data_IF_135793834437
#
_entry.id   IF_135793834437
#
_cell.length_a   1.000
_cell.length_b   1.000
_cell.length_c   1.000
_cell.angle_alpha   90.00
_cell.angle_beta   90.00
_cell.angle_gamma   90.00
#
_symmetry.space_group_name_H-M   'P 1'
#
loop_
_entity.id
_entity.type
_entity.pdbx_description
1 polymer ?
#
# COMPACT_ATOMS: atom_id res chain seq x y z
N UNK A 1 8.03 14.13 0.58
CA UNK A 1 8.39 12.53 1.14
C UNK A 1 7.49 12.54 2.36
N UNK A 2 6.80 10.70 2.33
CA UNK A 2 5.96 10.76 2.86
C UNK A 2 6.46 9.24 3.49
N UNK A 3 5.97 8.43 4.80
CA UNK A 3 6.08 7.52 4.98
C UNK A 3 4.79 6.32 4.58
N UNK A 4 4.94 5.54 4.07
CA UNK A 4 4.33 4.76 3.06
C UNK A 4 3.92 3.06 3.29
N UNK A 5 2.51 2.91 3.71
CA UNK A 5 2.49 1.27 4.29
C UNK A 5 1.64 0.60 3.09
N UNK A 6 2.44 -0.20 2.62
CA UNK A 6 1.80 -1.04 1.42
C UNK A 6 0.79 -2.02 1.58
N UNK A 7 -0.55 -2.22 1.26
CA UNK A 7 -1.78 -2.65 1.47
C UNK A 7 -1.46 -3.97 0.52
N UNK A 8 -1.29 -5.08 0.96
CA UNK A 8 -0.98 -6.44 0.42
C UNK A 8 0.58 -7.25 0.42
N UNK A 9 1.07 -8.50 0.12
CA UNK A 9 2.41 -8.97 0.34
C UNK A 9 2.07 -10.05 -0.55
N UNK A 10 1.48 -9.83 -2.45
CA UNK A 10 1.78 -10.08 -3.25
C UNK A 10 2.40 -9.64 -4.67
N UNK A 11 2.18 -10.37 -5.84
CA UNK A 11 3.41 -9.65 -6.54
C UNK A 11 2.88 -7.89 -6.84
N UNK A 12 2.12 -7.59 -6.86
CA UNK A 12 0.87 -6.16 -7.10
C UNK A 12 1.80 -5.45 -5.75
N UNK A 13 2.48 -5.56 -4.42
CA UNK A 13 2.76 -4.88 -3.42
C UNK A 13 3.88 -5.22 -3.53
N UNK A 14 4.69 -6.15 -4.16
CA UNK A 14 6.13 -5.88 -4.63
C UNK A 14 6.44 -5.50 -5.85
N UNK A 15 5.74 -4.88 -6.93
CA UNK A 15 6.06 -4.23 -7.94
C UNK A 15 6.01 -3.01 -7.29
N UNK A 16 5.03 -2.26 -5.85
CA UNK A 16 4.82 -1.07 -5.67
C UNK A 16 5.72 -0.94 -5.13
N UNK A 17 6.33 -1.41 -4.29
CA UNK A 17 7.17 -1.37 -3.24
C UNK A 17 8.57 -1.30 -4.26
N UNK A 18 9.07 -2.09 -5.02
CA UNK A 18 10.35 -1.55 -6.46
C UNK A 18 9.90 -0.18 -7.19
N UNK A 19 8.69 0.81 -7.49
CA UNK A 19 8.51 1.67 -7.60
C UNK A 19 8.84 2.70 -6.88
N UNK A 20 8.28 2.78 -5.84
CA UNK A 20 8.53 3.64 -4.79
C UNK A 20 9.83 3.64 -4.13
N UNK A 21 10.39 2.55 -4.12
CA UNK A 21 12.27 2.81 -3.74
C UNK A 21 12.52 3.38 -4.70
N UNK A 22 12.78 3.16 -5.82
CA UNK A 22 13.14 3.80 -7.24
C UNK A 22 13.27 5.00 -7.70
N UNK A 23 11.82 5.07 -7.79
CA UNK A 23 11.43 6.14 -8.66
C UNK A 23 10.64 6.81 -8.22
N UNK A 24 10.44 7.36 -6.21
CA UNK A 24 9.48 8.19 -5.60
C UNK A 24 10.79 8.38 -4.48
N UNK A 25 10.44 9.76 -3.97
CA UNK A 25 10.91 10.07 -2.47
C UNK A 25 10.08 9.55 -1.56
N UNK A 26 9.44 8.79 -1.75
CA UNK A 26 8.28 7.65 -0.76
C UNK A 26 9.26 6.88 -0.12
N UNK A 27 9.18 6.34 1.35
CA UNK A 27 9.65 5.31 2.12
C UNK A 27 8.48 4.09 1.94
N UNK A 28 8.98 3.44 1.71
CA UNK A 28 8.03 2.08 2.44
C UNK A 28 8.38 1.26 3.53
N UNK A 29 7.53 1.78 4.67
CA UNK A 29 8.05 1.34 6.32
C UNK A 29 7.72 0.13 6.55
N UNK A 30 6.80 -0.47 5.84
CA UNK A 30 6.04 -1.85 6.92
C UNK A 30 4.92 -2.32 5.45
N UNK A 31 4.10 -3.21 5.08
CA UNK A 31 3.05 -4.02 4.34
C UNK A 31 2.09 -3.94 5.40
N UNK A 32 0.92 -4.35 4.71
CA UNK A 32 -0.45 -4.63 5.89
C UNK A 32 -1.05 -5.46 4.74
N UNK A 33 -1.47 -6.14 5.81
CA UNK A 33 -2.85 -7.46 5.30
C UNK A 33 -3.99 -7.73 6.74
N UNK A 34 -4.93 -8.49 5.83
CA UNK A 34 -6.14 -8.69 7.16
C UNK A 34 -5.04 -9.82 8.02
N UNK A 35 -5.65 -9.85 8.92
CA UNK A 35 -4.73 -11.06 9.84
C UNK A 35 -4.93 -12.37 9.19
N UNK A 36 -6.12 -12.85 8.99
CA UNK A 36 -6.39 -14.34 8.00
C UNK A 36 -4.88 -14.19 6.85
N UNK A 37 -4.69 -13.14 6.36
CA UNK A 37 -3.49 -13.12 5.05
C UNK A 37 -1.85 -12.87 6.06
N UNK A 38 -1.44 -12.71 7.00
CA UNK A 38 -0.56 -12.37 7.23
C UNK A 38 0.63 -13.59 7.43
N UNK A 39 2.08 -13.58 6.50
CA UNK A 39 2.75 -13.92 6.23
C UNK A 39 3.43 -15.10 7.50
N UNK A 40 3.59 -16.50 8.05
CA UNK A 40 3.93 -16.64 8.93
C UNK A 40 5.10 -16.49 9.77
N UNK A 41 6.33 -15.88 8.81
CA UNK A 41 7.06 -15.21 8.82
C UNK A 41 7.48 -13.42 9.54
N UNK A 42 6.35 -12.85 9.39
CA UNK A 42 5.70 -11.83 9.46
C UNK A 42 6.52 -10.72 8.69
N UNK A 43 7.19 -10.61 8.30
CA UNK A 43 8.04 -10.23 6.93
C UNK A 43 7.68 -10.16 4.87
N UNK A 44 8.32 -9.62 4.83
CA UNK A 44 8.05 -9.23 3.13
C UNK A 44 8.95 -7.93 2.89
N UNK A 45 9.59 -9.02 1.86
CA UNK A 45 10.41 -7.73 1.12
C UNK A 45 11.77 -7.20 2.55
N UNK A 46 12.07 -7.66 3.38
CA UNK A 46 12.79 -7.65 4.12
C UNK A 46 11.67 -6.21 5.11
N UNK A 47 10.86 -5.81 4.70
CA UNK A 47 9.54 -5.30 5.66
C UNK A 47 9.05 -5.92 6.39
N UNK A 48 8.67 -4.91 7.96
CA UNK A 48 7.72 -5.45 8.88
C UNK A 48 5.87 -5.53 8.14
N UNK A 49 5.36 -7.24 8.32
CA UNK A 49 4.00 -7.09 7.86
C UNK A 49 3.20 -7.03 8.85
N UNK A 50 2.14 -6.48 9.00
CA UNK A 50 1.25 -5.73 10.26
C UNK A 50 -0.13 -6.28 9.79
N UNK A 51 -1.27 -6.89 10.94
CA UNK A 51 -2.31 -6.84 10.92
C UNK A 51 -3.00 -5.38 10.13
N UNK A 52 -3.88 -5.15 9.49
CA UNK A 52 -4.72 -4.46 9.14
C UNK A 52 -5.64 -3.84 10.12
N UNK A 53 -6.24 -4.45 11.43
CA UNK A 53 -7.22 -4.30 12.15
C UNK A 53 -6.61 -3.89 13.39
N UNK A 54 -5.27 -3.95 13.44
CA UNK A 54 -4.19 -3.41 14.72
C UNK A 54 -3.47 -2.35 14.11
N UNK A 55 -3.65 -1.82 13.01
CA UNK A 55 -2.57 -1.10 12.19
C UNK A 55 -1.99 0.57 13.10
N UNK A 56 -3.00 0.96 13.65
CA UNK A 56 -3.49 2.34 13.99
C UNK A 56 -2.56 2.29 15.57
N UNK A 57 -2.16 1.54 15.99
CA UNK A 57 -1.82 0.89 17.33
C UNK A 57 0.34 1.02 17.04
N UNK A 58 0.57 0.47 15.87
CA UNK A 58 2.22 0.28 15.57
C UNK A 58 2.42 2.04 14.58
N UNK A 59 0.97 1.89 13.77
CA UNK A 59 1.57 3.54 12.94
C UNK A 59 0.11 4.35 12.97
N UNK A 60 0.55 5.60 13.14
CA UNK A 60 -1.11 6.15 13.28
C UNK A 60 -1.16 6.76 11.99
N UNK A 61 -2.66 6.98 11.97
CA UNK A 61 -2.53 7.69 10.49
C UNK A 61 -1.94 9.13 10.12
N UNK A 62 -1.58 10.03 11.19
CA UNK A 62 -1.16 11.17 11.60
C UNK A 62 0.45 10.79 10.63
N UNK A 63 1.09 9.96 11.04
CA UNK A 63 2.23 9.64 10.41
C UNK A 63 3.04 9.39 9.16
N UNK A 64 1.65 8.34 9.03
CA UNK A 64 2.00 7.33 7.47
C UNK A 64 0.75 7.28 6.83
N UNK A 65 1.18 7.01 5.55
CA UNK A 65 0.14 6.90 4.32
C UNK A 65 0.15 5.64 3.92
N UNK A 66 -1.40 5.50 3.14
CA UNK A 66 -1.63 3.70 2.37
C UNK A 66 -1.19 3.67 0.89
N UNK A 67 -0.80 2.58 0.74
CA UNK A 67 -0.89 2.70 -0.87
C UNK A 67 -1.32 1.07 -0.97
N UNK A 68 -2.52 0.95 -1.71
CA UNK A 68 -3.01 -0.27 -2.06
C UNK A 68 -3.21 -0.57 -3.37
N UNK A 69 -1.78 -1.18 -4.18
CA UNK A 69 -1.55 -1.62 -4.93
C UNK A 69 -2.71 -3.11 -5.44
N UNK A 70 -4.00 -3.04 -5.52
CA UNK A 70 -4.36 -4.47 -5.93
C UNK A 70 -5.04 -4.67 -7.15
N UNK A 71 -4.83 -5.86 -7.13
CA UNK A 71 -5.23 -6.48 -9.13
C UNK A 71 -6.69 -6.34 -9.41
N UNK A 72 -7.44 -6.69 -10.27
CA UNK A 72 -8.51 -6.23 -10.84
C UNK A 72 -9.84 -6.88 -10.07
N UNK A 73 -9.28 -7.92 -9.52
CA UNK A 73 -9.91 -9.00 -8.98
C UNK A 73 -11.47 -8.31 -8.63
N UNK A 74 -12.85 -9.46 -8.73
CA UNK A 74 -14.04 -9.30 -8.93
C UNK A 74 -14.26 -7.61 -9.90
N UNK A 75 -14.12 -7.67 -10.65
CA UNK A 75 -14.12 -5.65 -11.44
C UNK A 75 -13.71 -4.72 -10.53
N UNK A 76 -12.43 -4.65 -9.79
CA UNK A 76 -12.21 -3.72 -9.16
C UNK A 76 -12.92 -3.44 -7.25
N UNK A 77 -14.11 -4.18 -7.31
CA UNK A 77 -14.56 -3.92 -6.16
C UNK A 77 -13.79 -4.48 -4.68
N UNK A 78 -13.25 -5.24 -4.73
CA UNK A 78 -11.85 -5.42 -3.59
C UNK A 78 -11.24 -4.39 -3.08
N UNK A 79 -10.76 -4.00 -4.33
CA UNK A 79 -9.72 -2.60 -3.90
C UNK A 79 -10.78 -1.19 -3.62
N UNK A 80 -11.90 -1.22 -4.26
CA UNK A 80 -12.34 0.14 -3.76
C UNK A 80 -13.03 -0.11 -2.22
N UNK A 81 -13.48 -1.87 -1.68
CA UNK A 81 -13.88 -1.97 -0.72
C UNK A 81 -12.46 -1.63 0.69
N UNK A 82 -11.13 -2.13 0.30
CA UNK A 82 -9.74 -1.69 1.02
C UNK A 82 -9.64 -0.53 0.94
N UNK A 83 -9.72 0.05 -0.16
CA UNK A 83 -9.69 1.32 -0.10
C UNK A 83 -10.62 2.51 0.83
N UNK A 84 -11.89 2.45 0.76
CA UNK A 84 -12.85 2.85 2.07
C UNK A 84 -12.22 2.75 3.10
N UNK A 85 -12.07 1.39 3.28
CA UNK A 85 -11.50 0.83 5.06
C UNK A 85 -10.13 1.48 5.49
N UNK A 86 -9.43 1.82 4.53
CA UNK A 86 -7.98 2.83 5.15
C UNK A 86 -8.48 4.30 5.17
N UNK A 87 -9.85 4.60 4.47
CA UNK A 87 -10.16 5.96 4.43
C UNK A 87 -11.27 5.65 5.42
N UNK A 88 -11.42 5.25 6.13
CA UNK A 88 -12.57 5.10 7.53
C UNK A 88 -11.72 5.12 8.90
N UNK A 89 -10.31 4.52 8.32
CA UNK A 89 -9.24 4.51 9.84
C UNK A 89 -8.43 5.52 9.75
N UNK A 90 -8.92 6.94 8.87
CA UNK A 90 -8.12 7.92 8.56
C UNK A 90 -7.08 7.95 7.98
N UNK A 91 -6.66 7.09 7.45
CA UNK A 91 -5.51 6.87 6.63
C UNK A 91 -5.41 7.72 5.24
N UNK A 92 -4.99 8.92 4.81
CA UNK A 92 -4.71 9.01 3.36
C UNK A 92 -3.89 8.14 2.72
N UNK A 93 -4.18 8.14 1.36
CA UNK A 93 -3.60 7.18 0.16
C UNK A 93 -2.93 8.13 -0.71
N UNK A 94 -1.89 7.48 -1.00
CA UNK A 94 -0.70 8.27 -2.04
C UNK A 94 -1.02 8.14 -3.45
N UNK A 95 -1.38 8.68 -4.59
CA UNK A 95 -0.92 8.12 -5.88
C UNK A 95 0.71 8.16 -6.44
N UNK A 96 0.98 7.25 -6.91
CA UNK A 96 2.15 7.01 -7.77
C UNK A 96 2.07 6.85 -9.38
N UNK A 97 2.50 8.14 -9.95
CA UNK A 97 2.75 7.70 -11.28
C UNK A 97 4.28 7.56 -11.51
N UNK A 98 4.40 6.69 -12.30
CA UNK A 98 6.71 7.03 -12.54
C UNK A 98 6.35 8.02 -13.48
N UNK A 99 7.88 8.02 -13.00
CA UNK A 99 8.92 9.65 -13.61
C UNK A 99 9.08 9.21 -15.00
N UNK A 100 9.28 7.61 -15.40
CA UNK A 100 9.17 7.06 -16.77
C UNK A 100 7.72 6.95 -17.42
N UNK A 101 6.36 7.36 -17.07
CA UNK A 101 5.73 7.38 -17.91
C UNK A 101 5.16 7.80 -18.97
N UNK A 102 4.98 6.98 -19.80
CA UNK A 102 4.60 7.52 -21.34
C UNK A 102 2.62 8.04 -21.36
N UNK A 103 2.78 9.26 -21.19
CA UNK A 103 1.25 9.44 -20.67
C UNK A 103 0.84 10.08 -22.47
N UNK A 104 -0.40 9.54 -22.79
CA UNK A 104 -1.09 10.67 -23.90
C UNK A 104 -1.90 11.49 -23.27
N UNK A 105 -1.31 13.02 -23.57
CA UNK A 105 -2.10 13.66 -23.30
C UNK A 105 -3.59 14.13 -23.69
N UNK A 106 -4.14 14.84 -23.55
CA UNK A 106 -5.77 15.70 -23.39
C UNK A 106 -6.74 14.33 -24.16
N UNK A 107 -7.93 14.17 -23.36
CA UNK A 107 -9.61 13.71 -23.89
C UNK A 107 -9.95 15.88 -23.26
#
# INVERSE_FOLDING_TARGET
MAKIIIFGVQDFASLAHFYLKHDSAHETVAFSVNAEYLPAGGTFEGLPVVSFEEIERTYPPAEVQFFAPMSHRQMNRLRAQVYQQIKEKGYRLISYVSSKATVFPDT
#
